data_IF_582157347103
#
_entry.id   IF_582157347103
#
_cell.length_a   1.000
_cell.length_b   1.000
_cell.length_c   1.000
_cell.angle_alpha   90.00
_cell.angle_beta   90.00
_cell.angle_gamma   90.00
#
_symmetry.space_group_name_H-M   'P 1'
#
loop_
_entity.id
_entity.type
_entity.pdbx_description
1 polymer ?
#
# COMPACT_ATOMS: atom_id res chain seq x y z
N UNK A 1 -11.00 7.12 27.40
CA UNK A 1 -11.88 6.69 26.20
C UNK A 1 -10.98 5.49 25.37
N UNK A 2 -11.47 4.52 25.29
CA UNK A 2 -11.01 3.75 23.76
C UNK A 2 -12.25 3.34 22.53
N UNK A 3 -11.08 4.10 21.88
CA UNK A 3 -11.89 3.63 20.41
C UNK A 3 -12.08 2.12 19.99
N UNK A 4 -12.93 1.49 19.58
CA UNK A 4 -13.30 0.44 18.58
C UNK A 4 -12.20 0.72 17.31
N UNK A 5 -11.28 -0.02 17.24
CA UNK A 5 -10.42 -0.05 16.08
C UNK A 5 -11.18 -0.78 15.17
N UNK A 6 -12.09 -1.83 15.36
CA UNK A 6 -12.56 -2.99 14.44
C UNK A 6 -12.79 -1.64 12.92
N UNK A 7 -13.43 -1.40 12.67
CA UNK A 7 -13.90 -0.29 11.61
C UNK A 7 -12.59 -0.06 10.95
N UNK A 8 -11.68 0.29 11.62
CA UNK A 8 -10.45 1.01 10.99
C UNK A 8 -9.87 -0.84 10.17
N UNK A 9 -9.95 -1.86 11.17
CA UNK A 9 -8.81 -2.62 10.58
C UNK A 9 -10.18 -3.65 9.10
N UNK A 10 -11.10 -3.32 9.56
CA UNK A 10 -12.47 -4.08 8.09
C UNK A 10 -11.90 -2.90 7.53
N UNK A 11 -11.78 -1.92 7.11
CA UNK A 11 -11.51 -0.93 5.89
C UNK A 11 -10.45 -1.25 5.56
N UNK A 12 -8.94 -1.19 6.20
CA UNK A 12 -7.58 -1.99 5.87
C UNK A 12 -7.67 -3.07 5.07
N UNK A 13 -8.25 -4.01 5.24
CA UNK A 13 -8.38 -5.19 4.59
C UNK A 13 -9.14 -4.90 3.78
N UNK A 14 -10.19 -4.31 3.61
CA UNK A 14 -10.97 -4.31 2.17
C UNK A 14 -9.87 -3.15 0.88
N UNK A 15 -9.16 -2.53 2.05
CA UNK A 15 -8.52 -1.37 1.10
C UNK A 15 -7.16 -2.22 0.25
N UNK A 16 -6.59 -2.57 1.22
CA UNK A 16 -5.19 -3.65 0.81
C UNK A 16 -5.49 -4.67 0.04
N UNK A 17 -6.75 -5.35 0.23
CA UNK A 17 -7.37 -6.48 -0.83
C UNK A 17 -7.59 -5.86 -2.28
N UNK A 18 -8.24 -4.79 -2.12
CA UNK A 18 -8.19 -4.30 -3.62
C UNK A 18 -6.85 -3.70 -4.14
N UNK A 19 -5.89 -3.35 -3.31
CA UNK A 19 -4.60 -3.31 -4.21
C UNK A 19 -4.10 -4.72 -4.53
N UNK A 20 -4.00 -5.54 -3.36
CA UNK A 20 -3.42 -6.69 -4.40
C UNK A 20 -4.38 -6.86 -5.31
N UNK A 21 -5.05 -6.70 -6.00
CA UNK A 21 -5.67 -7.47 -7.34
C UNK A 21 -5.44 -6.28 -8.55
N UNK A 22 -4.70 -5.26 -8.00
CA UNK A 22 -3.99 -4.31 -8.95
C UNK A 22 -2.53 -5.20 -9.43
N UNK A 23 -1.59 -5.96 -8.73
CA UNK A 23 -0.51 -6.73 -8.71
C UNK A 23 -0.55 -7.55 -10.03
N UNK A 24 0.01 -7.20 -11.14
CA UNK A 24 -0.52 -7.92 -12.31
C UNK A 24 1.20 -8.05 -12.58
N UNK A 25 1.37 -9.67 -12.54
CA UNK A 25 2.78 -10.06 -12.89
C UNK A 25 3.51 -9.87 -14.32
N UNK A 26 2.85 -9.75 -15.18
CA UNK A 26 2.62 -9.50 -16.84
C UNK A 26 3.31 -8.14 -16.91
N UNK A 27 2.87 -6.73 -15.65
CA UNK A 27 3.10 -6.16 -15.89
C UNK A 27 4.40 -5.35 -15.18
N UNK A 28 4.30 -6.13 -14.21
CA UNK A 28 5.96 -6.54 -13.07
C UNK A 28 7.10 -6.81 -14.35
N UNK A 29 6.75 -7.18 -14.81
CA UNK A 29 7.66 -8.34 -15.67
C UNK A 29 7.93 -7.48 -17.10
N UNK A 30 7.02 -6.81 -17.66
CA UNK A 30 7.68 -5.56 -18.39
C UNK A 30 8.07 -4.52 -17.84
N UNK A 31 8.08 -4.23 -16.69
CA UNK A 31 8.46 -3.31 -15.73
C UNK A 31 10.38 -3.21 -16.11
N UNK A 32 11.04 -4.43 -16.55
CA UNK A 32 12.03 -5.23 -16.51
C UNK A 32 13.22 -4.60 -15.71
N UNK A 33 14.34 -4.05 -16.19
CA UNK A 33 15.77 -3.71 -15.26
C UNK A 33 15.23 -2.08 -14.32
N UNK A 34 14.44 -1.48 -14.92
CA UNK A 34 13.84 0.04 -14.50
C UNK A 34 13.57 -0.67 -13.48
N UNK A 35 12.24 -1.40 -13.14
CA UNK A 35 11.92 -1.76 -12.09
C UNK A 35 12.75 -2.08 -11.05
N UNK A 36 13.62 -3.41 -11.34
CA UNK A 36 14.69 -3.95 -10.28
C UNK A 36 15.86 -3.04 -9.72
N UNK A 37 16.09 -1.99 -10.25
CA UNK A 37 16.98 -0.76 -10.10
C UNK A 37 15.79 0.21 -8.84
N UNK A 38 14.72 0.28 -9.47
CA UNK A 38 13.99 1.13 -8.67
C UNK A 38 13.62 0.85 -6.97
N UNK A 39 12.76 -1.31 -7.55
CA UNK A 39 13.13 -1.38 -6.35
C UNK A 39 14.48 -1.68 -5.27
N UNK A 40 15.71 -1.77 -5.64
CA UNK A 40 17.10 -1.84 -4.99
C UNK A 40 17.19 -0.64 -4.40
N UNK A 41 16.59 0.90 -5.00
CA UNK A 41 16.36 2.21 -4.34
C UNK A 41 15.79 1.83 -3.38
N UNK A 42 14.57 1.84 -3.36
CA UNK A 42 13.34 1.74 -2.59
C UNK A 42 14.23 1.09 -1.16
N UNK A 43 14.27 -0.01 -1.50
CA UNK A 43 15.33 -0.67 -0.35
C UNK A 43 15.78 -0.27 0.70
N UNK A 44 17.02 0.43 -0.34
CA UNK A 44 18.27 1.07 0.06
C UNK A 44 17.44 2.63 0.86
N UNK A 45 16.18 2.99 0.61
CA UNK A 45 15.87 4.90 1.03
C UNK A 45 14.88 3.84 2.57
N UNK A 46 14.38 2.65 3.03
CA UNK A 46 14.06 1.79 4.02
C UNK A 46 15.27 1.58 4.73
N UNK A 47 16.21 0.83 4.23
CA UNK A 47 17.35 0.95 5.37
C UNK A 47 17.88 2.13 6.16
N UNK A 48 17.99 3.34 5.11
CA UNK A 48 18.58 4.62 5.47
C UNK A 48 17.66 5.31 6.19
N UNK A 49 16.26 5.20 6.02
CA UNK A 49 15.46 5.61 7.44
C UNK A 49 15.31 5.34 8.55
N UNK A 50 15.84 4.07 8.45
CA UNK A 50 15.67 3.38 9.70
C UNK A 50 16.73 3.48 10.66
N UNK A 51 18.08 3.30 9.97
CA UNK A 51 19.22 3.98 10.23
C UNK A 51 19.53 5.12 10.97
N UNK A 52 18.96 6.10 10.24
CA UNK A 52 18.75 7.72 10.38
C UNK A 52 18.09 7.70 11.64
N UNK A 53 16.67 6.73 11.77
CA UNK A 53 15.87 7.10 13.01
C UNK A 53 16.18 6.66 14.39
N UNK A 54 16.82 5.56 13.89
CA UNK A 54 17.40 4.84 15.22
C UNK A 54 18.74 5.66 15.89
N UNK A 55 19.53 6.01 14.97
CA UNK A 55 20.60 6.99 15.59
C UNK A 55 20.39 8.09 16.06
N UNK A 56 19.14 8.74 15.52
CA UNK A 56 18.59 10.02 16.32
C UNK A 56 17.83 10.29 17.23
N UNK A 57 17.20 9.02 17.52
CA UNK A 57 16.36 8.06 19.01
C UNK A 57 17.48 8.06 20.14
N UNK A 58 18.84 6.97 19.69
CA UNK A 58 20.06 6.97 20.87
C UNK A 58 20.43 8.31 20.84
N UNK A 59 20.86 9.36 19.69
CA UNK A 59 21.34 10.80 20.22
C UNK A 59 20.51 11.39 20.99
N UNK A 60 18.69 11.26 21.58
CA UNK A 60 18.15 12.09 22.55
C UNK A 60 17.76 11.07 23.76
N UNK A 61 18.48 9.93 23.66
CA UNK A 61 18.48 8.94 24.44
C UNK A 61 17.11 8.65 24.50
N UNK A 62 16.44 8.60 23.85
CA UNK A 62 15.23 7.74 23.13
C UNK A 62 15.45 6.06 22.99
N UNK A 63 13.99 5.62 23.19
CA UNK A 63 13.89 3.92 22.92
C UNK A 63 14.35 4.30 20.91
N UNK A 64 15.30 3.01 20.59
CA UNK A 64 15.33 3.21 19.37
C UNK A 64 14.27 2.73 18.69
N UNK A 65 13.24 1.94 19.34
CA UNK A 65 11.78 1.51 18.84
C UNK A 65 10.92 3.01 18.71
N UNK A 66 11.03 3.97 19.07
CA UNK A 66 10.50 5.21 18.69
C UNK A 66 10.46 5.89 17.60
N UNK A 67 12.22 5.08 17.45
CA UNK A 67 12.87 5.50 16.01
C UNK A 67 12.49 5.22 14.89
N UNK A 68 11.95 3.62 15.07
CA UNK A 68 10.90 2.89 14.33
C UNK A 68 9.73 3.42 14.06
N UNK A 69 8.97 4.51 14.68
CA UNK A 69 7.78 4.77 14.88
C UNK A 69 7.67 6.35 13.80
N UNK A 70 8.94 6.92 13.78
CA UNK A 70 9.19 7.83 12.80
C UNK A 70 9.70 7.53 11.63
N UNK A 71 10.54 5.88 11.63
CA UNK A 71 11.23 6.09 10.27
C UNK A 71 10.30 5.24 9.27
N UNK A 72 10.56 4.64 8.81
CA UNK A 72 10.04 3.59 7.42
C UNK A 72 8.71 3.41 7.22
N UNK A 73 8.74 2.96 8.84
CA UNK A 73 6.71 2.45 9.27
C UNK A 73 5.90 3.25 8.38
N UNK A 74 5.75 4.80 9.38
CA UNK A 74 4.64 6.10 8.84
C UNK A 74 4.97 6.46 7.27
N UNK A 75 6.56 6.83 7.38
CA UNK A 75 7.05 7.45 5.96
C UNK A 75 6.84 6.67 4.78
N UNK A 76 7.30 5.63 4.61
CA UNK A 76 6.93 4.47 3.37
C UNK A 76 5.75 4.05 3.17
N UNK A 77 5.47 3.20 4.34
CA UNK A 77 3.83 2.82 4.57
C UNK A 77 2.84 3.33 4.65
N UNK A 78 3.00 4.26 4.88
CA UNK A 78 1.96 5.45 5.48
C UNK A 78 0.89 5.01 6.13
N UNK A 79 -0.17 5.67 6.84
CA UNK A 79 -1.30 5.32 7.84
C UNK A 79 -1.78 4.00 7.51
N UNK A 80 -1.61 3.40 7.03
CA UNK A 80 -1.69 1.47 7.00
C UNK A 80 -0.87 0.86 7.87
N UNK A 81 0.70 0.94 7.43
CA UNK A 81 1.52 0.21 8.17
C UNK A 81 2.09 1.17 9.34
N UNK A 82 1.55 2.42 9.54
CA UNK A 82 1.65 3.20 11.16
C UNK A 82 0.49 2.54 12.07
N UNK A 83 -1.05 2.32 11.14
CA UNK A 83 -2.24 1.42 12.28
C UNK A 83 -1.76 0.24 12.52
N UNK A 84 -1.11 -1.35 11.38
CA UNK A 84 -0.81 -2.13 11.78
C UNK A 84 0.53 -2.64 12.61
N UNK A 85 1.28 -1.71 12.65
CA UNK A 85 2.79 -2.07 13.52
C UNK A 85 2.46 -0.98 14.57
N UNK A 86 1.92 0.07 14.87
CA UNK A 86 1.69 0.93 16.21
C UNK A 86 1.76 -0.01 17.51
N UNK A 87 0.01 -0.98 17.69
CA UNK A 87 0.00 -1.69 18.55
C UNK A 87 1.07 -2.80 18.87
N UNK A 88 1.69 -3.53 17.92
CA UNK A 88 2.70 -4.29 17.85
C UNK A 88 3.88 -3.66 18.77
N UNK A 89 3.93 -2.50 18.58
CA UNK A 89 5.26 -1.75 18.78
C UNK A 89 4.62 -1.33 20.51
N UNK A 90 3.73 -1.41 20.81
CA UNK A 90 2.71 -0.80 22.15
C UNK A 90 2.93 -2.21 23.08
N UNK A 91 2.96 -3.42 22.26
CA UNK A 91 3.18 -4.60 23.16
C UNK A 91 4.61 -4.85 23.40
N UNK A 92 5.42 -4.17 22.68
CA UNK A 92 6.83 -4.35 23.11
C UNK A 92 6.93 -2.92 23.96
N UNK A 93 6.36 -2.41 24.91
CA UNK A 93 6.04 -1.71 25.98
C UNK A 93 6.40 0.03 25.60
N UNK A 94 6.11 0.04 23.98
CA UNK A 94 6.28 1.75 23.72
C UNK A 94 4.88 2.49 23.74
N UNK A 95 4.95 2.73 24.84
CA UNK A 95 3.59 3.75 25.17
C UNK A 95 3.08 4.38 24.17
N UNK A 96 2.21 4.75 23.55
CA UNK A 96 1.55 5.60 22.19
C UNK A 96 2.41 5.26 20.92
N UNK A 97 2.86 4.18 20.45
CA UNK A 97 3.60 3.84 19.40
C UNK A 97 2.52 4.49 18.72
N UNK A 98 1.36 3.51 18.13
CA UNK A 98 0.48 3.99 17.42
C UNK A 98 0.19 5.24 16.99
N UNK A 99 -0.04 5.93 17.95
CA UNK A 99 -0.72 7.51 18.17
C UNK A 99 0.72 8.19 17.34
N UNK A 100 2.30 7.94 17.66
CA UNK A 100 3.81 8.19 16.94
C UNK A 100 3.52 8.28 15.99
N UNK A 101 3.45 6.88 15.23
CA UNK A 101 3.54 6.42 14.01
C UNK A 101 2.33 6.84 13.37
N UNK A 102 1.36 7.25 13.68
CA UNK A 102 0.31 7.96 12.93
C UNK A 102 0.25 9.51 12.72
N UNK A 103 0.82 10.19 13.95
CA UNK A 103 1.55 11.56 13.44
C UNK A 103 2.24 11.18 12.70
N UNK A 104 3.38 11.04 12.66
CA UNK A 104 4.35 10.98 11.85
C UNK A 104 4.62 10.59 10.44
N UNK A 105 3.25 9.63 10.50
CA UNK A 105 2.14 9.35 8.65
C UNK A 105 1.78 10.72 8.27
N UNK A 106 1.01 11.47 8.77
CA UNK A 106 0.55 12.64 8.26
C UNK A 106 1.27 13.60 8.27
N UNK A 107 2.35 13.80 8.63
CA UNK A 107 3.43 15.11 8.87
C UNK A 107 3.99 14.08 7.72
N UNK A 108 4.58 13.18 7.28
CA UNK A 108 5.21 12.61 6.24
C UNK A 108 4.29 12.99 5.04
N UNK A 109 2.94 12.71 5.12
CA UNK A 109 1.83 12.78 3.63
C UNK A 109 1.98 14.42 3.47
N UNK A 110 1.66 15.34 4.56
CA UNK A 110 1.75 16.83 4.46
C UNK A 110 3.11 16.97 3.49
N UNK A 111 4.31 16.68 4.00
CA UNK A 111 5.85 17.41 3.71
C UNK A 111 6.14 16.53 2.27
N UNK A 112 5.34 15.55 1.90
CA UNK A 112 5.60 15.02 0.99
C UNK A 112 4.88 15.59 -0.36
N UNK A 113 3.74 15.84 -0.19
CA UNK A 113 3.03 16.39 -0.98
C UNK A 113 3.51 18.30 -1.28
N UNK A 114 3.98 19.03 -0.27
CA UNK A 114 4.53 19.87 -0.05
C UNK A 114 5.62 20.15 -1.50
N UNK A 115 6.63 19.04 -0.80
CA UNK A 115 8.37 19.09 -1.52
C UNK A 115 8.00 18.58 -2.56
N UNK A 116 7.57 17.29 -2.71
CA UNK A 116 7.45 16.20 -4.01
C UNK A 116 6.94 17.12 -4.90
N UNK A 117 5.69 17.57 -4.74
CA UNK A 117 4.85 17.75 -6.56
C UNK A 117 5.37 19.22 -7.09
N UNK A 118 6.13 19.99 -5.98
CA UNK A 118 7.36 21.09 -6.99
C UNK A 118 8.50 20.72 -7.62
N UNK A 119 8.91 19.53 -6.74
CA UNK A 119 9.84 18.64 -7.64
C UNK A 119 9.54 18.22 -8.69
N UNK A 120 8.73 17.16 -8.55
CA UNK A 120 8.22 16.36 -9.75
C UNK A 120 8.22 17.03 -10.56
N UNK A 121 6.92 17.89 -10.47
CA UNK A 121 6.79 18.90 -11.85
C UNK A 121 7.98 19.33 -12.72
N UNK A 122 8.92 20.35 -11.86
CA UNK A 122 10.15 20.64 -12.54
C UNK A 122 10.79 19.80 -12.81
N UNK A 123 10.96 18.29 -12.52
CA UNK A 123 11.97 17.21 -13.10
C UNK A 123 11.13 16.93 -14.35
N UNK A 124 9.70 17.07 -14.66
CA UNK A 124 9.00 16.55 -15.82
C UNK A 124 9.09 17.49 -16.82
N UNK A 125 9.24 18.72 -16.27
CA UNK A 125 9.37 20.07 -17.50
C UNK A 125 10.52 20.53 -17.93
N UNK A 126 11.62 19.98 -17.15
CA UNK A 126 13.12 20.33 -17.47
C UNK A 126 13.55 19.21 -18.29
N UNK A 127 12.77 17.87 -17.97
CA UNK A 127 13.30 16.61 -18.72
C UNK A 127 12.59 16.10 -20.02
N UNK A 128 11.44 17.04 -20.39
CA UNK A 128 10.52 16.91 -20.83
C UNK A 128 9.63 15.44 -21.67
N UNK A 129 9.97 14.98 -20.33
CA UNK A 129 8.89 13.94 -20.31
C UNK A 129 7.71 13.75 -21.17
N UNK A 130 7.28 14.97 -20.86
CA UNK A 130 5.65 15.00 -21.55
C UNK A 130 5.78 14.90 -22.98
N UNK A 131 6.62 15.12 -23.82
CA UNK A 131 6.82 15.62 -25.09
C UNK A 131 6.54 14.05 -25.49
N UNK A 132 6.74 13.09 -25.18
CA UNK A 132 6.38 11.55 -26.28
C UNK A 132 5.44 10.86 -25.28
N UNK A 133 4.32 11.34 -24.39
CA UNK A 133 3.20 10.82 -23.98
C UNK A 133 2.17 11.29 -25.31
N UNK A 134 1.67 9.68 -25.79
CA UNK A 134 0.45 10.25 -26.69
C UNK A 134 -0.55 11.16 -25.52
N UNK A 135 -1.10 12.05 -26.10
CA UNK A 135 -2.66 12.53 -25.72
C UNK A 135 -3.68 11.57 -26.27
N UNK A 136 -3.75 10.60 -24.70
CA UNK A 136 -5.14 10.01 -25.00
C UNK A 136 -6.30 11.05 -24.85
N UNK A 137 -6.89 10.93 -26.17
CA UNK A 137 -7.97 11.90 -26.96
C UNK A 137 -8.87 11.99 -25.39
N UNK A 138 -9.07 13.50 -24.73
CA UNK A 138 -10.56 13.17 -23.66
C UNK A 138 -12.13 13.54 -24.42
N UNK A 139 -12.02 12.60 -25.72
CA UNK A 139 -12.96 11.82 -25.76
C UNK A 139 -13.99 11.04 -25.39
N UNK A 140 -13.00 10.46 -23.96
CA UNK A 140 -13.90 9.34 -23.33
C UNK A 140 -14.54 9.91 -22.36
N UNK A 141 -14.63 11.56 -22.04
CA UNK A 141 -15.90 11.60 -20.93
C UNK A 141 -17.29 12.00 -21.44
N UNK A 142 -17.49 11.38 -22.37
CA UNK A 142 -18.78 12.26 -23.09
C UNK A 142 -19.64 10.92 -23.52
N UNK A 143 -19.38 9.15 -23.29
CA UNK A 143 -20.70 8.55 -23.76
C UNK A 143 -20.95 7.80 -22.30
N UNK A 144 -21.83 8.26 -21.71
CA UNK A 144 -21.81 7.26 -20.35
C UNK A 144 -23.62 7.37 -19.97
N UNK A 145 -24.54 7.19 -20.69
CA UNK A 145 -25.84 7.57 -20.07
C UNK A 145 -26.30 5.79 -20.36
N UNK A 146 -25.70 4.98 -21.27
CA UNK A 146 -26.33 3.97 -22.05
C UNK A 146 -25.07 2.75 -20.90
N UNK A 147 -24.01 2.81 -20.32
CA UNK A 147 -23.12 2.30 -19.57
C UNK A 147 -23.66 1.63 -18.54
N UNK A 148 -24.59 2.78 -17.23
CA UNK A 148 -25.10 2.34 -16.20
C UNK A 148 -25.37 1.17 -15.82
N UNK A 149 -26.24 0.79 -16.60
CA UNK A 149 -27.06 -1.11 -16.37
C UNK A 149 -25.50 -2.25 -16.32
N UNK A 150 -24.59 -2.00 -16.91
CA UNK A 150 -23.68 -2.54 -17.37
C UNK A 150 -23.01 -2.64 -15.90
N UNK A 151 -22.55 -1.27 -16.01
CA UNK A 151 -22.07 -1.36 -14.00
C UNK A 151 -22.35 -1.90 -13.34
N UNK A 152 -23.44 -1.93 -12.77
CA UNK A 152 -24.07 -2.31 -12.03
C UNK A 152 -23.77 -3.94 -11.72
N UNK A 153 -23.85 -5.06 -12.98
CA UNK A 153 -23.15 -6.01 -12.80
C UNK A 153 -21.66 -6.44 -12.50
N UNK A 154 -20.75 -5.58 -12.80
CA UNK A 154 -19.49 -5.56 -12.74
C UNK A 154 -18.77 -5.16 -11.89
N UNK A 155 -19.81 -4.14 -11.07
CA UNK A 155 -19.61 -3.74 -9.30
C UNK A 155 -20.06 -5.03 -8.05
N UNK A 156 -21.22 -5.76 -8.69
CA UNK A 156 -21.45 -6.45 -8.20
C UNK A 156 -20.40 -8.14 -8.44
N UNK A 157 -20.06 -7.93 -9.35
CA UNK A 157 -19.03 -8.94 -9.39
C UNK A 157 -17.75 -8.74 -8.67
N UNK A 158 -17.50 -7.58 -9.20
CA UNK A 158 -16.06 -7.02 -8.57
C UNK A 158 -15.97 -7.18 -6.86
N UNK A 159 -17.18 -6.89 -6.12
CA UNK A 159 -17.57 -6.96 -4.81
C UNK A 159 -17.65 -8.66 -4.21
N UNK A 160 -18.05 -9.02 -4.78
CA UNK A 160 -18.26 -10.38 -4.40
C UNK A 160 -16.64 -11.11 -4.85
N UNK A 161 -16.05 -11.00 -5.84
CA UNK A 161 -14.54 -10.93 -5.83
C UNK A 161 -13.81 -10.65 -4.83
N UNK A 162 -13.95 -9.47 -4.30
CA UNK A 162 -13.13 -9.08 -3.11
C UNK A 162 -13.29 -9.45 -1.80
N UNK A 163 -14.65 -9.85 -1.24
CA UNK A 163 -15.31 -10.55 -0.38
C UNK A 163 -14.53 -12.15 -0.54
N UNK A 164 -14.66 -13.03 -1.18
CA UNK A 164 -14.00 -14.20 -2.04
C UNK A 164 -12.59 -14.25 -1.24
N UNK A 165 -11.80 -12.97 -1.90
CA UNK A 165 -10.39 -12.81 -1.27
C UNK A 165 -10.04 -12.35 -0.22
N UNK A 166 -10.96 -11.67 0.47
CA UNK A 166 -10.90 -11.63 1.89
C UNK A 166 -10.74 -12.52 2.64
N UNK A 167 -11.89 -13.84 2.48
CA UNK A 167 -11.94 -15.26 2.62
C UNK A 167 -11.50 -16.06 2.40
N UNK A 168 -10.76 -16.16 1.25
CA UNK A 168 -9.37 -17.01 1.33
C UNK A 168 -8.12 -16.48 1.63
N UNK A 169 -7.85 -14.97 2.11
CA UNK A 169 -6.99 -14.33 2.83
C UNK A 169 -6.66 -14.93 4.23
N UNK A 170 -7.78 -14.99 4.76
CA UNK A 170 -8.16 -15.71 6.51
C UNK A 170 -7.03 -17.09 6.42
N UNK A 171 -7.31 -18.07 4.97
CA UNK A 171 -6.37 -19.38 5.21
C UNK A 171 -4.76 -18.91 4.96
N UNK A 172 -4.49 -17.79 4.34
CA UNK A 172 -3.21 -17.33 4.10
C UNK A 172 -2.51 -16.73 5.14
N UNK A 173 -3.16 -15.69 5.94
CA UNK A 173 -3.11 -15.06 7.26
C UNK A 173 -2.96 -16.02 8.63
N UNK A 174 -3.61 -17.54 8.50
CA UNK A 174 -3.48 -18.25 9.28
C UNK A 174 -2.16 -19.47 9.06
N UNK A 175 -1.55 -19.42 7.88
CA UNK A 175 -0.46 -20.31 7.24
C UNK A 175 0.74 -19.20 7.75
N UNK A 176 0.84 -18.00 7.67
CA UNK A 176 1.60 -16.64 7.76
C UNK A 176 1.67 -16.56 9.40
N UNK A 177 1.49 -16.72 9.88
CA UNK A 177 1.43 -16.34 11.62
C UNK A 177 1.74 -17.71 12.14
N UNK A 178 1.58 -19.17 11.45
CA UNK A 178 2.78 -20.40 11.97
C UNK A 178 4.48 -19.74 11.39
N UNK A 179 4.54 -19.47 10.86
CA UNK A 179 6.09 -18.63 10.96
C UNK A 179 6.77 -18.08 11.96
N UNK A 180 6.10 -17.80 12.86
CA UNK A 180 6.61 -16.70 13.98
C UNK A 180 6.87 -15.38 13.81
N UNK A 181 6.50 -14.74 12.77
CA UNK A 181 6.35 -13.52 11.87
C UNK A 181 5.32 -13.00 12.47
N UNK A 182 5.15 -11.82 12.83
CA UNK A 182 3.89 -11.04 12.72
C UNK A 182 3.72 -10.38 11.83
N UNK A 183 2.51 -10.45 11.20
CA UNK A 183 1.88 -9.64 10.26
C UNK A 183 0.77 -9.24 9.80
N UNK A 184 0.55 -8.24 9.84
CA UNK A 184 -1.00 -7.00 9.68
C UNK A 184 -1.91 -8.42 9.11
N UNK A 185 -2.79 -8.11 9.34
CA UNK A 185 -3.88 -8.77 9.07
C UNK A 185 -4.74 -9.02 7.75
N UNK A 186 -4.02 -8.13 7.33
CA UNK A 186 -4.27 -8.01 5.61
C UNK A 186 -3.73 -8.21 4.76
N UNK A 187 -2.53 -8.60 5.11
CA UNK A 187 -1.24 -8.98 3.57
C UNK A 187 -2.28 -10.17 3.57
N UNK A 188 -2.78 -11.50 4.40
CA UNK A 188 -2.79 -12.81 3.44
C UNK A 188 -4.18 -12.36 2.73
N UNK A 189 -4.96 -11.49 2.98
CA UNK A 189 -5.84 -10.97 1.88
C UNK A 189 -5.67 -10.54 0.56
N UNK A 190 -4.58 -9.77 0.85
CA UNK A 190 -3.92 -8.84 -0.42
C UNK A 190 -3.27 -10.19 -0.91
N UNK A 191 -2.33 -10.77 -0.23
CA UNK A 191 -1.86 -11.86 -1.25
C UNK A 191 -2.75 -12.83 -2.07
N UNK A 192 -4.03 -13.24 -1.44
CA UNK A 192 -4.98 -13.88 -2.05
C UNK A 192 -5.38 -13.26 -3.50
N UNK A 193 -5.72 -12.18 -2.91
CA UNK A 193 -6.14 -11.23 -4.06
C UNK A 193 -5.41 -11.11 -5.37
N UNK A 194 -4.11 -11.06 -4.94
CA UNK A 194 -2.93 -10.76 -6.14
C UNK A 194 -2.53 -12.18 -6.48
N UNK A 195 -2.58 -13.82 -6.21
CA UNK A 195 -2.87 -14.71 -6.53
C UNK A 195 -4.20 -15.31 -7.46
N UNK A 196 -5.29 -14.87 -7.05
CA UNK A 196 -6.78 -14.85 -7.69
C UNK A 196 -6.63 -13.81 -9.02
N UNK A 197 -5.70 -12.86 -9.44
CA UNK A 197 -6.13 -11.89 -10.30
C UNK A 197 -4.67 -12.46 -11.54
N UNK A 198 -3.52 -13.22 -10.95
CA UNK A 198 -2.42 -13.78 -11.64
C UNK A 198 -3.01 -15.25 -12.38
N UNK A 199 -3.96 -16.20 -11.26
CA UNK A 199 -4.38 -17.07 -11.94
C UNK A 199 -5.44 -16.52 -12.71
N UNK A 200 -6.22 -15.93 -12.96
CA UNK A 200 -7.49 -15.65 -13.87
C UNK A 200 -6.89 -14.82 -14.80
N UNK A 201 -5.51 -14.20 -14.88
CA UNK A 201 -5.32 -13.89 -16.41
C UNK A 201 -4.24 -14.84 -17.17
N UNK A 202 -3.86 -15.44 -16.39
CA UNK A 202 -3.25 -16.34 -16.61
C UNK A 202 -3.94 -17.86 -17.53
N UNK A 203 -4.99 -18.20 -17.07
CA UNK A 203 -6.12 -19.04 -17.35
C UNK A 203 -7.00 -18.43 -18.07
N UNK A 204 -6.64 -17.25 -19.16
CA UNK A 204 -7.70 -16.81 -20.31
C UNK A 204 -8.76 -16.58 -19.88
N UNK A 205 -9.65 -16.94 -18.65
CA UNK A 205 -10.74 -16.87 -18.45
C UNK A 205 -11.34 -15.51 -17.72
N UNK A 206 -12.01 -14.56 -18.27
CA UNK A 206 -12.34 -13.82 -17.87
C UNK A 206 -11.86 -12.24 -17.33
N UNK A 207 -11.46 -11.16 -17.53
CA UNK A 207 -11.22 -9.88 -17.63
C UNK A 207 -11.64 -9.55 -15.97
N UNK A 208 -11.13 -9.76 -14.57
CA UNK A 208 -11.35 -9.21 -13.48
C UNK A 208 -11.66 -7.46 -13.73
N UNK A 209 -12.73 -7.28 -13.89
CA UNK A 209 -13.06 -5.81 -14.09
C UNK A 209 -13.11 -5.19 -12.56
N UNK A 210 -11.80 -4.74 -12.42
CA UNK A 210 -11.70 -3.63 -11.18
C UNK A 210 -11.24 -2.41 -12.14
#
# INVERSE_FOLDING_TARGET
>A
FSFDDTLREVCMVFFFTSVGFQANLKVLKSGGRSLIVFLGLVITLIFSQNLLAIGLSKLLNLNPLIGMCTGSIPMVGGHGTAGAFGPVLEDFNIHGATTICTAAATFGLITGSLVGGPIGKRLIEKRKLMDNVPTEDDSLLVEDEEKHQRHTNMYAAAVFQLILAIGLGTIFSYFLTKTGLTFPIYIGAMLAAALMRNITEYSGKGTIHM
#
